data_IF_697925154115
#
_entry.id   IF_697925154115
#
_cell.length_a   1.000
_cell.length_b   1.000
_cell.length_c   1.000
_cell.angle_alpha   90.00
_cell.angle_beta   90.00
_cell.angle_gamma   90.00
#
_symmetry.space_group_name_H-M   'P 1'
#
loop_
_entity.id
_entity.type
_entity.pdbx_description
1 polymer ?
#
# COMPACT_ATOMS: atom_id res chain seq x y z
N UNK A 1 -3.52 6.22 -13.23
CA UNK A 1 -4.25 5.42 -13.07
C UNK A 1 -5.05 4.73 -12.37
N UNK A 2 -4.11 4.44 -10.98
CA UNK A 2 -4.39 3.51 -10.04
C UNK A 2 -5.61 4.90 -8.82
N UNK A 3 -5.93 5.77 -9.63
CA UNK A 3 -6.75 6.41 -8.91
C UNK A 3 -8.10 6.33 -9.53
N UNK A 4 -7.90 6.44 -10.73
CA UNK A 4 -9.47 6.61 -11.55
C UNK A 4 -9.90 5.07 -12.29
N UNK A 5 -9.02 4.50 -12.26
CA UNK A 5 -9.37 3.01 -13.08
C UNK A 5 -10.09 2.10 -12.37
N UNK A 6 -9.74 1.71 -10.90
CA UNK A 6 -10.67 1.17 -9.78
C UNK A 6 -12.31 1.72 -10.53
N UNK A 7 -12.77 3.42 -10.07
CA UNK A 7 -13.53 3.64 -10.33
C UNK A 7 -14.49 2.87 -11.27
N UNK A 8 -13.50 3.30 -12.70
CA UNK A 8 -14.41 3.07 -13.82
C UNK A 8 -14.66 1.70 -14.11
N UNK A 9 -13.91 0.86 -13.29
CA UNK A 9 -14.16 -0.41 -13.55
C UNK A 9 -15.20 -1.16 -12.12
N UNK A 10 -15.04 -0.17 -11.62
CA UNK A 10 -16.17 -0.61 -10.52
C UNK A 10 -17.41 -0.59 -10.95
N UNK A 11 -17.49 0.51 -11.95
CA UNK A 11 -18.73 1.07 -12.44
C UNK A 11 -19.42 0.28 -13.50
N UNK A 12 -18.41 -0.20 -14.41
CA UNK A 12 -18.53 -0.85 -15.51
C UNK A 12 -18.97 -2.39 -15.27
N UNK A 13 -18.40 -3.21 -14.31
CA UNK A 13 -18.61 -4.50 -13.50
C UNK A 13 -19.81 -4.60 -12.79
N UNK A 14 -20.63 -3.08 -11.96
CA UNK A 14 -21.90 -2.99 -11.89
C UNK A 14 -22.58 -3.03 -12.73
N UNK A 15 -22.33 -2.16 -13.04
CA UNK A 15 -23.73 -1.77 -14.96
C UNK A 15 -23.84 -3.10 -15.68
N UNK A 16 -22.38 -4.02 -16.07
CA UNK A 16 -22.57 -5.02 -16.71
C UNK A 16 -22.99 -6.69 -15.75
N UNK A 17 -23.67 -6.29 -14.79
CA UNK A 17 -23.48 -7.66 -13.74
C UNK A 17 -22.76 -8.95 -14.10
N UNK A 18 -21.68 -8.78 -14.56
CA UNK A 18 -20.54 -9.34 -15.18
C UNK A 18 -19.37 -9.77 -14.92
N UNK A 19 -18.87 -9.40 -13.03
CA UNK A 19 -17.72 -8.74 -12.44
C UNK A 19 -16.79 -9.87 -12.60
N UNK A 20 -16.91 -11.14 -12.95
CA UNK A 20 -16.14 -12.27 -13.47
C UNK A 20 -15.65 -11.92 -14.76
N UNK A 21 -16.24 -11.19 -15.80
CA UNK A 21 -15.44 -11.53 -17.12
C UNK A 21 -14.67 -10.47 -17.25
N UNK A 22 -15.33 -9.09 -16.73
CA UNK A 22 -14.80 -8.05 -16.22
C UNK A 22 -13.16 -8.28 -16.03
N UNK A 23 -12.78 -8.74 -14.63
CA UNK A 23 -11.82 -9.33 -14.41
C UNK A 23 -10.69 -10.26 -15.35
N UNK A 24 -11.76 -10.79 -15.65
CA UNK A 24 -10.93 -12.13 -16.34
C UNK A 24 -10.15 -11.16 -18.00
N UNK A 25 -11.27 -10.33 -18.46
CA UNK A 25 -10.55 -9.01 -19.57
C UNK A 25 -9.80 -8.56 -19.29
N UNK A 26 -9.66 -8.06 -18.12
CA UNK A 26 -8.81 -7.00 -17.84
C UNK A 26 -7.07 -7.93 -17.05
N UNK A 27 -7.81 -8.94 -17.19
CA UNK A 27 -6.63 -9.70 -16.76
C UNK A 27 -5.72 -9.77 -18.14
N UNK A 28 -6.57 -10.42 -19.08
CA UNK A 28 -6.16 -10.79 -20.08
C UNK A 28 -5.56 -9.66 -21.06
N UNK A 29 -6.01 -8.57 -21.21
CA UNK A 29 -5.85 -7.29 -21.58
C UNK A 29 -3.96 -6.92 -20.99
N UNK A 30 -3.96 -7.13 -19.41
CA UNK A 30 -3.01 -6.68 -19.04
C UNK A 30 -1.83 -7.40 -18.85
N UNK A 31 -1.67 -8.77 -19.69
CA UNK A 31 -0.99 -9.82 -19.99
C UNK A 31 -0.41 -9.00 -21.88
N UNK A 32 -1.55 -8.85 -22.51
CA UNK A 32 -1.49 -8.70 -23.62
C UNK A 32 -0.90 -7.41 -23.61
N UNK A 33 -0.84 -6.41 -23.01
CA UNK A 33 0.01 -5.18 -23.07
C UNK A 33 1.26 -5.02 -22.61
N UNK A 34 1.75 -6.13 -21.19
CA UNK A 34 2.75 -6.44 -20.41
C UNK A 34 3.62 -6.95 -21.28
N UNK A 35 3.32 -7.77 -22.39
CA UNK A 35 4.03 -7.98 -23.54
C UNK A 35 4.68 -7.03 -24.52
N UNK A 36 4.09 -5.79 -23.96
CA UNK A 36 5.30 -4.51 -24.89
C UNK A 36 6.52 -4.26 -24.29
N UNK A 37 7.06 -4.42 -23.02
CA UNK A 37 7.72 -4.42 -22.51
C UNK A 37 9.08 -5.18 -23.37
N UNK A 38 8.72 -6.30 -24.07
CA UNK A 38 9.99 -6.98 -24.72
C UNK A 38 10.40 -6.46 -26.20
N UNK A 39 9.58 -5.17 -26.70
CA UNK A 39 9.35 -4.69 -27.88
C UNK A 39 10.17 -3.27 -27.82
N UNK A 40 10.25 -2.83 -26.70
CA UNK A 40 10.76 -1.53 -26.37
C UNK A 40 11.70 -1.49 -25.40
N UNK A 41 12.78 -0.82 -25.67
CA UNK A 41 13.97 -0.56 -24.64
C UNK A 41 14.10 0.76 -24.15
N UNK A 42 13.32 1.91 -24.76
CA UNK A 42 12.85 3.27 -24.66
C UNK A 42 12.16 3.68 -23.39
N UNK A 43 12.47 4.92 -23.18
CA UNK A 43 11.51 5.29 -22.00
C UNK A 43 10.55 5.65 -22.35
N UNK A 44 9.78 6.45 -23.21
CA UNK A 44 8.65 6.66 -23.45
C UNK A 44 7.76 5.23 -23.91
N UNK A 45 8.76 4.16 -25.02
CA UNK A 45 7.57 2.94 -25.19
C UNK A 45 7.38 2.11 -23.65
N UNK A 46 8.20 2.21 -23.43
CA UNK A 46 8.08 1.11 -21.40
C UNK A 46 7.33 2.20 -20.59
N UNK A 47 7.21 3.60 -20.70
CA UNK A 47 6.17 4.28 -20.22
C UNK A 47 4.75 3.99 -20.54
N UNK A 48 4.84 4.14 -21.70
CA UNK A 48 2.99 3.70 -22.30
C UNK A 48 3.02 2.51 -22.06
N UNK A 49 3.55 1.49 -22.02
CA UNK A 49 3.56 0.01 -22.21
C UNK A 49 3.08 -0.05 -20.27
N UNK A 50 3.62 0.24 -19.76
CA UNK A 50 3.53 0.41 -17.93
C UNK A 50 2.21 0.99 -17.59
N UNK A 51 1.61 2.13 -18.35
CA UNK A 51 0.39 2.94 -18.20
C UNK A 51 -0.63 2.37 -19.33
N UNK A 52 -0.59 1.78 -19.94
CA UNK A 52 -1.72 0.90 -20.14
C UNK A 52 -1.58 -0.14 -18.90
N UNK A 53 -0.99 -1.14 -19.00
CA UNK A 53 -0.28 -2.47 -18.21
C UNK A 53 -1.31 -1.97 -16.52
N UNK A 54 -0.74 -0.59 -16.48
CA UNK A 54 -1.53 -0.24 -14.98
C UNK A 54 -2.83 0.17 -14.69
N UNK A 55 -3.42 0.73 -15.70
CA UNK A 55 -5.01 0.86 -16.27
C UNK A 55 -5.97 -0.64 -15.94
N UNK A 56 -5.50 -1.97 -16.49
CA UNK A 56 -5.62 -2.85 -16.61
C UNK A 56 -6.00 -3.45 -15.40
N UNK A 57 -4.32 -3.57 -15.19
CA UNK A 57 -4.09 -4.21 -13.80
C UNK A 57 -5.14 -3.22 -12.50
N UNK A 58 -4.96 -2.36 -12.50
CA UNK A 58 -5.60 -1.43 -10.80
C UNK A 58 -7.16 -2.00 -11.13
N UNK A 59 -7.70 -2.48 -11.66
CA UNK A 59 -9.29 -3.13 -11.46
C UNK A 59 -9.26 -4.13 -11.02
N UNK A 60 -8.58 -4.68 -10.97
CA UNK A 60 -8.67 -6.58 -10.66
C UNK A 60 -8.22 -6.35 -9.75
N UNK A 61 -7.69 -6.20 -8.33
CA UNK A 61 -7.03 -6.39 -6.99
C UNK A 61 -8.55 -5.85 -6.34
N UNK A 62 -9.24 -4.49 -6.50
CA UNK A 62 -10.44 -4.53 -5.43
C UNK A 62 -11.60 -4.90 -5.73
N UNK A 63 -11.75 -5.74 -7.54
CA UNK A 63 -12.61 -6.07 -7.86
C UNK A 63 -12.70 -7.66 -7.02
N UNK A 64 -11.71 -8.41 -6.99
CA UNK A 64 -11.24 -9.45 -6.08
C UNK A 64 -11.47 -9.56 -4.95
N UNK A 65 -10.77 -8.34 -4.40
CA UNK A 65 -11.55 -8.29 -3.13
C UNK A 65 -13.06 -8.37 -2.48
N UNK A 66 -13.41 -7.69 -3.41
CA UNK A 66 -15.33 -7.29 -3.52
C UNK A 66 -16.08 -8.93 -3.45
N UNK A 67 -15.52 -9.50 -4.52
CA UNK A 67 -15.58 -11.02 -4.97
C UNK A 67 -15.60 -12.02 -3.49
N UNK A 68 -14.57 -11.71 -3.31
CA UNK A 68 -13.75 -12.48 -1.81
C UNK A 68 -15.00 -12.28 -0.76
N UNK A 69 -15.50 -11.14 -0.84
CA UNK A 69 -16.10 -10.71 0.74
C UNK A 69 -17.45 -11.08 0.50
N UNK A 70 -18.02 -10.88 -0.67
CA UNK A 70 -19.52 -11.43 -1.43
C UNK A 70 -19.28 -13.24 -1.49
N UNK A 71 -18.52 -13.77 -1.29
CA UNK A 71 -18.73 -15.00 -1.63
C UNK A 71 -18.64 -15.58 -0.30
N UNK A 72 -17.66 -14.83 0.76
CA UNK A 72 -17.36 -15.27 1.87
C UNK A 72 -18.39 -15.14 2.87
N UNK A 73 -19.68 -13.69 2.68
CA UNK A 73 -20.76 -13.79 2.99
C UNK A 73 -21.13 -13.47 4.75
N UNK A 74 -21.23 -14.17 6.15
CA UNK A 74 -21.24 -14.33 6.87
C UNK A 74 -19.62 -14.23 7.61
N UNK A 75 -19.14 -15.20 6.85
CA UNK A 75 -17.80 -15.48 7.56
C UNK A 75 -16.81 -14.72 7.01
N UNK A 76 -16.58 -13.55 7.23
CA UNK A 76 -15.97 -12.48 7.04
C UNK A 76 -14.58 -13.06 8.09
N UNK A 77 -14.62 -13.29 9.09
CA UNK A 77 -13.64 -13.91 9.37
C UNK A 77 -12.09 -14.74 8.72
N UNK A 78 -12.83 -15.28 7.78
CA UNK A 78 -11.86 -16.22 7.26
C UNK A 78 -11.05 -15.35 6.01
N UNK A 79 -11.70 -14.06 5.71
CA UNK A 79 -10.88 -13.16 4.84
C UNK A 79 -9.11 -13.09 5.42
N UNK A 80 -9.31 -13.07 6.35
CA UNK A 80 -7.35 -12.83 7.01
C UNK A 80 -6.66 -14.03 6.67
N UNK A 81 -7.56 -15.20 6.78
CA UNK A 81 -6.69 -16.34 5.97
C UNK A 81 -6.64 -16.38 4.60
N UNK A 82 -7.56 -15.47 3.99
CA UNK A 82 -7.24 -15.73 2.40
C UNK A 82 -6.05 -14.71 1.99
N UNK A 83 -6.13 -12.88 2.70
CA UNK A 83 -5.32 -12.25 2.80
C UNK A 83 -3.84 -12.57 2.87
N UNK A 84 -3.58 -13.44 3.89
CA UNK A 84 -2.44 -13.92 4.53
C UNK A 84 -1.71 -14.57 3.43
N UNK A 85 -1.78 -15.09 2.65
CA UNK A 85 -1.65 -16.05 1.79
C UNK A 85 -0.89 -14.93 0.40
N UNK A 86 -1.24 -13.58 0.45
CA UNK A 86 -0.84 -12.46 -0.55
C UNK A 86 0.53 -12.46 0.50
N UNK A 87 0.79 -12.02 1.63
CA UNK A 87 2.28 -11.73 2.12
C UNK A 87 2.89 -13.57 1.90
N UNK A 88 2.34 -14.55 2.29
CA UNK A 88 3.48 -15.80 2.12
C UNK A 88 4.26 -15.80 0.79
N UNK A 89 3.06 -15.30 -0.22
CA UNK A 89 3.34 -15.35 -1.89
C UNK A 89 4.26 -14.28 -1.72
N UNK A 90 4.51 -12.91 -1.45
CA UNK A 90 5.47 -11.72 -1.04
C UNK A 90 6.52 -12.50 -0.43
N UNK A 91 6.52 -13.01 0.36
CA UNK A 91 7.76 -13.70 1.16
C UNK A 91 8.52 -14.46 0.27
N UNK A 92 7.58 -15.68 -0.34
CA UNK A 92 8.03 -16.44 -1.43
C UNK A 92 8.98 -15.84 -2.91
N UNK A 93 8.33 -14.96 -3.09
CA UNK A 93 8.46 -14.37 -4.31
C UNK A 93 9.95 -13.60 -3.99
N UNK A 94 10.12 -12.68 -3.09
CA UNK A 94 11.50 -11.74 -3.12
C UNK A 94 12.34 -12.54 -2.38
N UNK A 95 12.21 -13.71 -1.58
CA UNK A 95 13.56 -14.64 -1.15
C UNK A 95 13.66 -15.35 -2.72
N UNK A 96 12.79 -16.37 -3.65
CA UNK A 96 12.95 -17.49 -4.49
C UNK A 96 13.65 -16.41 -5.79
N UNK A 97 12.93 -15.14 -6.14
CA UNK A 97 13.54 -14.35 -7.02
C UNK A 97 15.13 -13.70 -6.53
N UNK A 98 15.16 -13.34 -5.58
CA UNK A 98 16.15 -12.76 -4.84
C UNK A 98 17.60 -13.72 -4.88
N UNK A 99 17.43 -14.72 -4.31
CA UNK A 99 18.44 -16.04 -4.77
C UNK A 99 18.46 -16.39 -6.72
N UNK A 100 17.25 -16.49 -6.99
CA UNK A 100 17.39 -16.39 -8.68
C UNK A 100 18.22 -15.86 -9.23
N UNK A 101 18.31 -14.41 -9.30
CA UNK A 101 18.82 -13.43 -9.33
C UNK A 101 20.36 -13.22 -9.31
N UNK A 102 21.03 -14.08 -8.39
CA UNK A 102 22.52 -14.04 -7.47
C UNK A 102 22.77 -14.87 -8.62
N UNK A 103 22.34 -15.72 -9.51
CA UNK A 103 23.02 -16.66 -10.49
C UNK A 103 22.43 -16.46 -11.93
N UNK A 104 21.26 -15.52 -11.87
CA UNK A 104 21.02 -15.52 -13.58
C UNK A 104 20.54 -13.95 -13.86
N UNK A 105 20.69 -13.36 -14.69
CA UNK A 105 20.13 -12.10 -15.33
C UNK A 105 19.07 -11.33 -14.66
N UNK A 106 19.11 -10.05 -14.04
CA UNK A 106 17.70 -9.42 -13.55
C UNK A 106 16.95 -9.24 -14.65
N UNK A 107 17.13 -9.51 -16.11
CA UNK A 107 16.23 -9.06 -17.35
C UNK A 107 14.88 -10.21 -17.49
N UNK A 108 14.95 -11.49 -16.69
CA UNK A 108 14.62 -12.58 -16.63
C UNK A 108 13.15 -12.11 -15.11
N UNK A 109 13.39 -11.13 -14.93
CA UNK A 109 12.13 -10.38 -13.91
C UNK A 109 10.72 -10.02 -14.54
N UNK A 110 11.30 -10.12 -15.88
CA UNK A 110 10.07 -9.35 -17.48
C UNK A 110 9.38 -11.12 -17.90
N UNK A 111 10.11 -12.23 -17.59
CA UNK A 111 9.74 -13.33 -17.97
C UNK A 111 8.82 -14.10 -16.64
N UNK A 112 9.30 -13.80 -15.19
CA UNK A 112 8.76 -14.21 -14.36
C UNK A 112 7.08 -13.25 -14.03
N UNK A 113 7.34 -12.03 -14.63
CA UNK A 113 6.24 -11.22 -14.73
C UNK A 113 5.05 -11.90 -15.72
N UNK A 114 5.17 -12.07 -16.68
CA UNK A 114 4.47 -12.96 -17.46
C UNK A 114 3.95 -14.01 -17.24
N UNK A 115 5.08 -14.75 -16.48
CA UNK A 115 4.08 -16.34 -15.51
C UNK A 115 3.33 -15.84 -14.42
N UNK A 116 3.28 -14.91 -13.72
CA UNK A 116 2.36 -14.51 -12.98
C UNK A 116 1.39 -13.74 -13.31
N UNK A 117 1.26 -13.18 -14.23
CA UNK A 117 0.12 -12.34 -15.27
C UNK A 117 -0.61 -13.60 -15.64
N UNK A 118 0.04 -14.99 -16.31
CA UNK A 118 -0.42 -16.37 -16.97
C UNK A 118 -1.38 -17.02 -15.83
N UNK A 119 -0.59 -17.11 -14.45
CA UNK A 119 -1.02 -17.52 -13.42
C UNK A 119 -2.89 -17.10 -12.87
N UNK A 120 -2.31 -15.54 -12.49
CA UNK A 120 -3.99 -14.58 -12.48
C UNK A 120 -4.92 -15.05 -13.03
N UNK A 121 -4.33 -14.97 -15.04
CA UNK A 121 -5.34 -15.45 -15.77
C UNK A 121 -6.24 -17.01 -15.67
N UNK A 122 -5.29 -17.56 -14.97
CA UNK A 122 -5.83 -19.04 -15.23
C UNK A 122 -6.57 -19.28 -14.27
N UNK A 123 -6.46 -18.54 -12.89
CA UNK A 123 -7.02 -19.14 -11.59
C UNK A 123 -7.93 -18.00 -11.45
N UNK A 124 -8.07 -16.47 -11.99
CA UNK A 124 -8.94 -15.80 -12.43
C UNK A 124 -10.57 -17.30 -12.68
N UNK A 125 -10.18 -17.54 -13.75
CA UNK A 125 -11.42 -18.53 -13.98
C UNK A 125 -11.61 -19.54 -13.19
N UNK A 126 -11.57 -19.74 -12.21
CA UNK A 126 -11.41 -20.69 -11.01
C UNK A 126 -12.13 -20.01 -9.84
N UNK A 127 -12.75 -19.15 -10.52
CA UNK A 127 -13.12 -17.75 -9.30
C UNK A 127 -14.75 -17.69 -9.40
N UNK A 128 -15.33 -18.15 -8.36
CA UNK A 128 -17.09 -18.59 -8.68
C UNK A 128 -17.40 -17.12 -8.94
N UNK A 129 -18.68 -17.40 -9.49
CA UNK A 129 -19.73 -16.24 -9.92
C UNK A 129 -20.58 -15.74 -8.76
N UNK A 130 -20.34 -14.64 -8.41
CA UNK A 130 -21.26 -13.56 -7.30
C UNK A 130 -21.89 -12.83 -7.88
N UNK A 131 -23.51 -12.84 -7.25
CA UNK A 131 -24.15 -12.00 -7.64
C UNK A 131 -24.22 -10.66 -7.00
N UNK A 132 -23.89 -9.16 -7.86
CA UNK A 132 -23.99 -8.09 -7.42
C UNK A 132 -25.15 -7.75 -6.11
N UNK A 133 -25.30 -7.82 -4.83
CA UNK A 133 -26.19 -6.93 -4.47
C UNK A 133 -25.96 -5.49 -4.23
N UNK A 134 -26.67 -4.61 -4.98
CA UNK A 134 -26.29 -3.62 -5.68
C UNK A 134 -26.93 -2.47 -3.81
N UNK A 135 -26.27 -2.10 -3.13
CA UNK A 135 -26.23 -1.22 -2.57
C UNK A 135 -26.26 0.11 -2.81
N UNK A 136 -27.80 0.36 -2.99
CA UNK A 136 -28.28 1.94 -3.46
C UNK A 136 -28.01 2.26 -2.04
N UNK A 137 -27.42 3.78 -1.97
CA UNK A 137 -28.30 4.81 -1.31
C UNK A 137 -27.64 6.09 -1.45
N UNK A 138 -28.23 7.36 -2.18
CA UNK A 138 -28.58 8.24 -1.64
C UNK A 138 -27.35 9.51 -0.93
N UNK A 139 -27.85 10.66 -1.08
CA UNK A 139 -27.56 11.87 -1.52
C UNK A 139 -26.84 13.23 -0.39
N UNK A 140 -26.44 12.73 1.08
CA UNK A 140 -25.91 13.97 1.56
C UNK A 140 -24.20 13.87 1.25
N UNK A 141 -24.04 15.29 1.22
CA UNK A 141 -22.64 15.63 0.42
C UNK A 141 -21.48 15.39 1.38
N UNK A 142 -20.99 14.37 1.26
CA UNK A 142 -19.54 14.25 1.63
C UNK A 142 -18.42 15.00 1.93
N UNK A 143 -18.17 16.55 0.79
CA UNK A 143 -17.82 16.96 0.97
C UNK A 143 -17.45 17.47 2.43
N UNK A 144 -18.62 17.51 3.21
CA UNK A 144 -19.01 18.69 3.88
C UNK A 144 -17.96 17.56 4.75
N UNK A 145 -17.69 16.37 5.38
CA UNK A 145 -16.88 15.72 6.54
C UNK A 145 -15.75 15.95 6.14
N UNK A 146 -15.62 15.56 4.60
CA UNK A 146 -13.62 16.05 4.28
C UNK A 146 -13.50 16.97 4.53
N UNK A 147 -13.87 17.86 4.41
CA UNK A 147 -13.72 19.36 4.66
C UNK A 147 -13.23 20.42 6.54
N UNK A 148 -13.77 18.61 6.87
CA UNK A 148 -14.15 19.08 8.76
C UNK A 148 -11.80 19.14 9.07
N UNK A 149 -11.83 20.16 9.22
CA UNK A 149 -10.26 20.40 9.84
C UNK A 149 -9.71 18.91 10.37
N UNK A 150 -10.08 18.40 11.41
CA UNK A 150 -9.41 17.07 11.69
C UNK A 150 -9.67 15.71 10.57
N UNK A 151 -10.23 15.81 9.47
CA UNK A 151 -9.97 14.98 8.67
C UNK A 151 -9.00 15.65 7.69
N UNK A 152 -8.94 16.67 7.00
CA UNK A 152 -7.67 16.96 6.28
C UNK A 152 -6.39 17.29 6.97
N UNK A 153 -6.22 17.02 8.24
CA UNK A 153 -5.13 16.73 8.97
C UNK A 153 -4.73 15.28 9.20
N UNK A 154 -6.02 14.42 9.54
CA UNK A 154 -5.88 12.96 8.89
C UNK A 154 -5.19 12.68 7.67
N UNK A 155 -5.77 13.27 6.66
CA UNK A 155 -5.61 12.81 5.24
C UNK A 155 -3.92 13.50 5.13
N UNK A 156 -3.54 14.85 5.41
CA UNK A 156 -2.72 15.61 5.19
C UNK A 156 -1.12 14.35 5.77
N UNK A 157 -1.67 13.95 7.33
CA UNK A 157 -0.64 12.80 7.82
C UNK A 157 -0.68 11.81 6.44
N UNK A 158 -1.85 11.18 6.40
CA UNK A 158 -1.43 10.51 5.36
C UNK A 158 -0.72 10.38 4.48
N UNK A 159 -0.97 11.33 3.41
CA UNK A 159 -0.35 11.63 2.41
C UNK A 159 1.10 11.72 2.47
N UNK A 160 1.34 12.57 3.85
CA UNK A 160 3.11 12.44 3.85
C UNK A 160 3.61 11.11 4.35
N UNK A 161 3.23 10.46 5.01
CA UNK A 161 3.51 9.25 5.53
C UNK A 161 4.01 8.26 4.00
N UNK A 162 2.57 8.57 3.56
CA UNK A 162 2.68 7.81 2.01
C UNK A 162 4.05 8.65 1.04
N UNK A 163 3.66 9.92 0.59
CA UNK A 163 4.93 10.09 0.17
C UNK A 163 6.51 10.38 0.35
N UNK A 164 6.72 10.14 2.18
CA UNK A 164 7.42 9.65 2.35
C UNK A 164 8.05 7.85 2.33
N UNK A 165 7.17 7.30 1.93
CA UNK A 165 7.22 5.90 1.44
C UNK A 165 7.66 5.45 -0.09
N UNK A 166 7.01 6.58 -0.62
CA UNK A 166 7.07 6.31 -2.34
C UNK A 166 8.49 5.71 -2.69
N UNK A 167 9.46 7.03 -2.54
CA UNK A 167 10.94 6.38 -2.59
C UNK A 167 11.41 4.80 -2.12
N UNK A 168 10.65 4.62 -1.09
CA UNK A 168 11.33 3.62 -0.35
C UNK A 168 10.75 2.11 -1.47
N UNK A 169 9.32 2.20 -1.79
CA UNK A 169 8.83 1.07 -2.91
C UNK A 169 9.63 1.48 -4.17
N UNK A 170 10.60 1.99 -4.87
CA UNK A 170 10.65 2.18 -6.36
C UNK A 170 12.68 1.74 -5.83
N UNK A 171 13.02 2.49 -5.45
CA UNK A 171 14.60 2.49 -4.89
C UNK A 171 15.27 1.89 -3.76
N UNK A 172 14.28 1.67 -2.86
CA UNK A 172 15.77 0.61 -2.19
C UNK A 172 16.33 -0.63 -2.41
N UNK A 173 15.50 -1.61 -3.20
CA UNK A 173 16.62 -2.50 -3.86
C UNK A 173 17.44 -2.30 -4.38
N UNK A 174 17.37 -0.99 -5.52
CA UNK A 174 18.07 -0.25 -6.38
C UNK A 174 19.09 0.29 -5.65
N UNK A 175 19.29 0.80 -4.19
CA UNK A 175 20.14 1.37 -3.28
C UNK A 175 20.90 0.30 -3.08
N UNK A 176 20.46 -0.57 -2.34
CA UNK A 176 21.23 -1.83 -1.38
C UNK A 176 22.19 -2.09 -2.62
N UNK A 177 21.95 -3.22 -3.87
CA UNK A 177 22.63 -3.47 -5.02
C UNK A 177 23.63 -2.48 -5.68
N UNK A 178 23.19 -1.12 -5.28
CA UNK A 178 24.47 -0.05 -5.46
C UNK A 178 25.57 -0.13 -4.66
N UNK A 179 25.06 -0.92 -3.34
CA UNK A 179 25.95 -0.32 -1.92
C UNK A 179 26.37 -1.90 -1.98
N UNK A 180 26.59 -2.99 -3.27
CA UNK A 180 27.39 -4.31 -2.62
C UNK A 180 26.42 -5.36 -2.38
N UNK A 181 25.01 -5.39 -2.07
CA UNK A 181 24.41 -6.14 -1.29
C UNK A 181 23.58 -6.85 -2.84
N UNK A 182 24.26 -8.29 -2.25
CA UNK A 182 23.47 -9.32 -3.05
C UNK A 182 22.10 -9.49 -3.18
N UNK A 183 21.87 -9.63 -4.00
CA UNK A 183 20.05 -9.59 -4.68
C UNK A 183 19.36 -10.71 -3.48
N UNK A 184 19.83 -11.78 -2.67
CA UNK A 184 19.34 -12.57 -2.38
C UNK A 184 19.62 -11.29 -0.59
N UNK A 185 20.11 -10.92 -0.04
CA UNK A 185 20.28 -10.29 1.07
C UNK A 185 18.87 -9.28 0.60
N UNK A 186 18.70 -8.53 0.26
CA UNK A 186 17.76 -7.59 -0.66
C UNK A 186 16.10 -8.13 -0.46
N UNK A 187 16.56 -9.48 -0.79
CA UNK A 187 15.22 -10.35 -0.66
C UNK A 187 14.59 -10.58 0.59
N UNK A 188 15.91 -10.53 1.68
CA UNK A 188 15.99 -11.11 3.15
C UNK A 188 15.56 -9.79 3.76
N UNK A 189 16.23 -8.68 3.62
CA UNK A 189 15.23 -7.55 3.60
C UNK A 189 14.01 -7.00 3.80
N UNK A 190 13.41 -7.25 2.56
CA UNK A 190 12.08 -7.18 2.37
C UNK A 190 11.15 -8.23 2.96
N UNK A 191 11.76 -9.10 3.06
CA UNK A 191 11.19 -10.56 3.85
C UNK A 191 10.75 -10.09 5.21
N UNK A 192 11.97 -9.78 6.06
CA UNK A 192 11.99 -9.12 7.44
C UNK A 192 10.78 -7.57 7.71
N UNK A 193 10.82 -7.20 6.64
CA UNK A 193 10.03 -5.71 7.06
C UNK A 193 8.17 -6.60 6.86
N UNK A 194 7.92 -7.69 5.84
CA UNK A 194 6.93 -8.27 5.76
C UNK A 194 6.64 -8.74 7.45
N UNK A 195 7.78 -9.93 7.41
CA UNK A 195 7.36 -10.35 8.91
C UNK A 195 7.39 -9.74 9.84
N UNK A 196 7.53 -8.42 10.03
CA UNK A 196 7.79 -7.63 11.13
C UNK A 196 6.36 -7.09 11.05
N UNK A 197 6.02 -6.39 9.83
CA UNK A 197 4.30 -6.36 9.78
C UNK A 197 3.47 -7.07 9.77
N UNK A 198 3.22 -8.64 10.00
CA UNK A 198 1.91 -9.50 10.18
C UNK A 198 2.34 -9.24 11.81
N UNK A 199 3.42 -8.90 12.43
CA UNK A 199 3.71 -9.82 13.39
C UNK A 199 3.18 -8.18 14.38
N UNK A 200 2.76 -7.15 13.96
CA UNK A 200 2.43 -5.72 14.51
C UNK A 200 1.26 -5.88 14.50
N UNK A 201 0.33 -6.41 13.30
CA UNK A 201 -1.17 -6.72 12.60
C UNK A 201 -1.64 -6.98 14.26
N UNK A 202 -1.11 -8.42 14.50
CA UNK A 202 -1.20 -9.38 15.93
C UNK A 202 -1.39 -8.66 16.92
N UNK A 203 -0.54 -7.15 17.15
CA UNK A 203 -0.44 -7.17 18.21
C UNK A 203 -0.61 -5.91 18.69
N UNK A 204 -1.44 -5.00 17.69
CA UNK A 204 -2.62 -4.14 17.05
C UNK A 204 -3.35 -3.65 18.22
N UNK A 205 -4.19 -4.99 18.98
CA UNK A 205 -5.33 -4.89 19.67
C UNK A 205 -5.02 -4.93 20.92
N UNK A 206 -3.89 -4.88 21.11
CA UNK A 206 -2.98 -4.91 22.84
C UNK A 206 -2.12 -3.76 22.81
N UNK A 207 -1.76 -2.95 21.52
CA UNK A 207 -1.35 -1.42 21.42
C UNK A 207 -2.32 -0.58 21.61
N UNK A 208 -3.33 -0.79 20.66
CA UNK A 208 -4.51 0.13 21.11
C UNK A 208 -5.39 -0.28 22.54
N UNK A 209 -5.31 -0.84 23.15
CA UNK A 209 -5.71 -1.03 24.57
C UNK A 209 -4.95 -0.33 25.22
N UNK A 210 -3.46 -0.72 25.36
CA UNK A 210 -2.23 0.64 26.17
C UNK A 210 -2.35 1.72 25.70
N UNK A 211 -2.29 2.48 24.55
CA UNK A 211 -1.86 3.34 23.85
C UNK A 211 -2.91 4.03 23.44
N UNK A 212 -3.07 5.44 23.13
CA UNK A 212 -4.43 5.96 22.06
C UNK A 212 -3.52 6.37 20.94
N UNK A 213 -4.52 6.16 19.87
CA UNK A 213 -4.19 6.33 18.48
C UNK A 213 -3.36 7.14 17.94
N UNK A 214 -3.66 8.49 18.76
CA UNK A 214 -2.86 9.67 18.24
C UNK A 214 -1.44 9.65 18.78
N UNK A 215 -1.06 8.52 19.51
CA UNK A 215 0.37 8.06 20.33
C UNK A 215 0.71 6.97 19.58
N UNK A 216 0.19 6.20 18.62
CA UNK A 216 0.24 5.02 18.03
C UNK A 216 1.07 5.85 16.68
N UNK A 217 0.15 6.74 16.39
CA UNK A 217 0.45 7.38 15.03
C UNK A 217 1.93 8.35 15.44
N UNK A 218 1.90 9.51 16.52
CA UNK A 218 3.08 9.96 16.84
C UNK A 218 4.26 9.04 16.39
N UNK A 219 4.64 8.00 17.30
CA UNK A 219 5.36 7.20 17.54
C UNK A 219 5.76 6.58 15.65
N UNK A 220 4.35 6.33 14.94
CA UNK A 220 4.79 5.55 13.65
C UNK A 220 5.58 6.54 12.83
N UNK A 221 5.12 8.01 13.02
CA UNK A 221 6.00 9.09 11.99
C UNK A 221 6.95 9.52 12.95
N UNK A 222 7.95 9.31 14.47
CA UNK A 222 8.87 9.66 14.78
C UNK A 222 9.82 8.31 14.27
N UNK A 223 9.15 7.01 14.05
CA UNK A 223 9.82 5.82 13.49
C UNK A 223 10.64 5.93 11.98
N UNK A 224 9.73 6.74 11.31
CA UNK A 224 9.64 6.66 10.14
C UNK A 224 10.68 7.99 9.78
N UNK A 225 10.82 9.11 9.84
CA UNK A 225 12.22 10.00 10.58
C UNK A 225 13.32 9.46 10.73
N UNK A 226 13.40 8.38 11.91
CA UNK A 226 14.55 7.66 12.10
C UNK A 226 15.18 7.11 11.14
N UNK A 227 13.54 5.94 10.22
CA UNK A 227 14.17 4.94 9.42
C UNK A 227 14.55 5.33 8.04
N UNK A 228 14.05 6.37 7.47
CA UNK A 228 14.92 6.79 6.49
C UNK A 228 15.76 7.32 6.33
N UNK A 229 16.20 8.36 7.71
CA UNK A 229 17.40 8.40 8.24
C UNK A 229 18.76 7.41 8.08
N UNK A 230 17.84 6.03 8.75
CA UNK A 230 19.38 5.41 8.48
C UNK A 230 19.12 4.68 7.31
N UNK A 231 18.62 4.43 6.59
CA UNK A 231 18.06 4.25 4.88
C UNK A 231 19.45 5.33 4.66
N UNK A 232 19.02 6.30 4.42
CA UNK A 232 19.62 7.24 3.18
C UNK A 232 21.21 7.42 4.00
N UNK A 233 21.68 7.01 5.48
CA UNK A 233 23.03 7.19 5.74
C UNK A 233 23.89 6.15 6.76
N UNK A 234 23.25 4.89 6.74
CA UNK A 234 23.68 3.95 7.42
C UNK A 234 23.16 2.63 5.94
N UNK A 235 23.82 3.22 4.76
CA UNK A 235 23.30 2.05 4.30
C UNK A 235 24.69 0.75 4.27
N UNK A 236 25.89 1.18 4.24
CA UNK A 236 27.15 0.32 4.73
C UNK A 236 27.10 -0.66 5.79
N UNK A 237 25.86 -0.52 6.76
CA UNK A 237 25.77 -1.21 7.72
C UNK A 237 25.18 -2.06 7.81
N UNK A 238 24.72 -3.06 7.90
CA UNK A 238 23.75 -4.22 7.17
C UNK A 238 22.83 -4.45 8.60
N UNK A 239 23.35 -3.69 10.21
CA UNK A 239 22.45 -4.33 11.25
C UNK A 239 21.61 -2.78 11.04
N UNK A 240 22.19 -1.54 10.70
CA UNK A 240 21.01 -0.63 10.57
C UNK A 240 20.38 -0.71 9.35
N UNK A 241 20.31 -1.39 8.41
CA UNK A 241 19.13 -2.09 7.33
C UNK A 241 18.61 -3.05 7.83
N UNK A 242 19.26 -3.87 9.00
CA UNK A 242 17.80 -4.82 9.68
C UNK A 242 17.26 -4.01 10.16
N UNK A 243 17.65 -3.29 11.50
CA UNK A 243 16.44 -2.35 11.90
C UNK A 243 15.97 -1.31 11.52
N UNK A 244 16.23 -0.63 10.61
CA UNK A 244 15.64 0.32 9.54
C UNK A 244 14.37 -0.82 9.02
N UNK A 245 14.31 -1.84 8.42
CA UNK A 245 13.34 -3.29 8.04
C UNK A 245 12.19 -3.18 9.26
N UNK A 246 12.85 -3.75 10.57
CA UNK A 246 11.83 -3.70 11.83
C UNK A 246 11.18 -2.27 11.66
N UNK A 247 11.92 -1.28 11.75
CA UNK A 247 10.94 -0.03 11.80
C UNK A 247 9.40 -0.12 10.86
N UNK A 248 9.70 -1.22 9.46
CA UNK A 248 8.89 -0.77 8.59
C UNK A 248 7.70 -1.39 9.26
N UNK A 249 7.56 -2.13 9.96
CA UNK A 249 6.24 -2.51 10.83
C UNK A 249 5.59 -1.30 11.71
N UNK A 250 6.10 -0.13 11.63
CA UNK A 250 5.67 0.70 12.75
C UNK A 250 5.78 2.02 11.85
N UNK A 251 6.52 2.06 10.61
CA UNK A 251 5.69 3.22 9.47
C UNK A 251 5.01 2.85 8.97
N UNK A 252 4.44 1.54 8.78
CA UNK A 252 3.46 1.12 7.63
C UNK A 252 2.29 0.44 8.58
N UNK A 253 3.02 -0.37 9.06
CA UNK A 253 1.70 -1.79 9.94
C UNK A 253 0.85 -0.77 10.79
N UNK A 254 1.37 -0.44 12.00
CA UNK A 254 1.03 0.33 12.60
C UNK A 254 0.01 1.38 12.56
N UNK A 255 0.95 2.64 11.73
CA UNK A 255 0.76 3.59 11.36
C UNK A 255 -0.94 2.78 10.27
N UNK A 256 -1.13 2.17 9.59
CA UNK A 256 -2.30 2.11 8.27
C UNK A 256 -3.02 1.43 9.29
N UNK A 257 -3.02 0.36 10.63
CA UNK A 257 -3.87 0.81 11.42
C UNK A 257 -4.91 1.63 12.19
N UNK A 258 -4.01 2.48 12.71
CA UNK A 258 -4.70 3.17 13.35
C UNK A 258 -5.35 4.42 12.37
N UNK A 259 -4.64 4.46 11.05
CA UNK A 259 -5.17 5.25 10.11
C UNK A 259 -6.72 5.18 9.94
N UNK A 260 -6.62 3.65 9.44
CA UNK A 260 -7.85 3.01 9.15
C UNK A 260 -8.92 2.83 10.31
N UNK A 261 -8.71 3.05 11.47
CA UNK A 261 -9.75 3.16 12.81
C UNK A 261 -10.06 4.24 12.80
N UNK A 262 -9.29 5.34 12.54
CA UNK A 262 -9.55 6.96 12.31
C UNK A 262 -10.29 7.20 11.38
N UNK A 263 -9.80 6.38 10.67
CA UNK A 263 -11.07 6.58 8.79
C UNK A 263 -12.61 6.27 9.56
N UNK A 264 -12.49 4.90 10.03
CA UNK A 264 -13.91 4.41 10.25
C UNK A 264 -14.47 5.39 11.79
N UNK A 265 -13.48 5.66 12.48
CA UNK A 265 -14.33 7.01 13.35
C UNK A 265 -15.04 8.31 12.68
N UNK A 266 -14.35 8.54 11.84
CA UNK A 266 -14.54 9.87 10.99
C UNK A 266 -15.95 9.84 10.20
N UNK A 267 -15.98 8.47 9.64
CA UNK A 267 -16.87 7.90 8.36
C UNK A 267 -17.85 7.01 8.96
N UNK A 268 -18.90 7.19 9.66
CA UNK A 268 -19.37 6.08 9.93
C UNK A 268 -20.98 5.37 8.72
N UNK A 269 -21.61 4.22 9.11
CA UNK A 269 -22.69 4.16 8.18
C UNK A 269 -22.23 4.54 6.16
N UNK A 270 -23.42 5.10 6.29
CA UNK A 270 -23.30 5.50 4.30
C UNK A 270 -22.06 5.83 4.35
N UNK A 271 -21.69 6.37 4.98
CA UNK A 271 -19.88 6.99 4.16
C UNK A 271 -19.01 6.45 4.58
N UNK A 272 -18.67 5.47 5.17
CA UNK A 272 -17.74 3.99 5.51
C UNK A 272 -16.85 3.72 4.08
N UNK A 273 -17.38 3.30 3.22
CA UNK A 273 -16.82 2.70 1.46
C UNK A 273 -16.26 4.13 1.46
N UNK A 274 -16.88 4.90 1.40
CA UNK A 274 -16.44 6.79 0.96
C UNK A 274 -15.40 6.76 1.21
N UNK A 275 -14.89 6.84 2.62
CA UNK A 275 -14.17 7.23 3.17
C UNK A 275 -12.94 6.79 3.10
N UNK A 276 -13.30 5.17 3.03
CA UNK A 276 -12.10 3.92 2.70
C UNK A 276 -11.62 4.80 1.25
N UNK A 277 -12.43 4.56 0.39
CA UNK A 277 -11.34 4.79 -0.99
C UNK A 277 -11.12 6.17 -1.29
N UNK A 278 -11.28 7.37 -0.38
CA UNK A 278 -10.62 8.78 -0.14
C UNK A 278 -8.92 8.14 0.49
N UNK A 279 -9.39 7.59 1.29
CA UNK A 279 -8.30 7.54 2.40
C UNK A 279 -7.12 6.22 1.19
N UNK A 280 -7.82 5.75 0.25
CA UNK A 280 -6.62 5.15 -0.74
C UNK A 280 -6.54 5.82 -1.63
N UNK A 281 -7.17 7.01 -2.15
CA UNK A 281 -6.92 7.68 -3.08
C UNK A 281 -5.80 8.07 -2.51
N UNK A 282 -5.80 9.47 -1.22
CA UNK A 282 -5.09 9.80 -1.26
C UNK A 282 -3.66 9.64 -0.57
N UNK A 283 -3.98 8.68 0.52
CA UNK A 283 -2.32 8.09 0.71
C UNK A 283 -1.93 7.23 0.00
N UNK A 284 -2.57 6.55 -0.91
CA UNK A 284 -1.29 5.49 -1.82
C UNK A 284 -1.68 5.67 -3.24
N UNK A 285 -2.73 6.20 -3.62
CA UNK A 285 -2.33 7.13 -5.06
C UNK A 285 -1.90 8.66 -4.78
N UNK A 286 -2.40 9.25 -4.41
CA UNK A 286 -1.83 10.78 -4.67
C UNK A 286 -0.42 10.94 -3.54
N UNK A 287 -0.14 10.41 -2.37
CA UNK A 287 1.19 10.95 -1.46
C UNK A 287 2.20 9.95 -2.06
N UNK A 288 2.08 8.18 -2.33
CA UNK A 288 2.72 7.36 -3.12
C UNK A 288 3.26 7.81 -4.14
N UNK A 289 2.16 8.12 -5.24
CA UNK A 289 2.72 8.72 -6.58
C UNK A 289 3.61 9.71 -6.58
N UNK A 290 3.37 10.86 -5.94
CA UNK A 290 4.05 11.99 -5.86
C UNK A 290 5.62 11.79 -5.26
N UNK A 291 5.41 10.98 -4.29
CA UNK A 291 6.49 10.37 -3.39
C UNK A 291 7.52 9.61 -4.32
N UNK A 292 6.93 8.89 -5.47
CA UNK A 292 7.98 7.55 -6.27
C UNK A 292 8.52 8.55 -7.51
N UNK A 293 7.58 9.52 -7.81
CA UNK A 293 7.65 10.33 -9.23
C UNK A 293 8.82 11.46 -9.03
N UNK A 294 9.06 11.90 -7.57
CA UNK A 294 10.44 13.07 -7.32
C UNK A 294 10.92 12.21 -7.20
N UNK A 295 11.30 11.20 -6.73
CA UNK A 295 12.09 10.02 -6.41
C UNK A 295 13.45 10.09 -7.64
N UNK A 296 12.95 9.87 -8.35
CA UNK A 296 14.15 9.41 -10.16
C UNK A 296 15.53 10.98 -9.71
N UNK A 297 14.48 12.33 -10.40
CA UNK A 297 15.07 13.88 -10.07
C UNK A 297 15.85 13.55 -8.91
N UNK A 298 15.41 13.20 -7.82
CA UNK A 298 16.45 13.71 -6.74
C UNK A 298 17.38 12.49 -6.38
N UNK A 299 17.61 11.51 -6.74
CA UNK A 299 18.11 10.32 -7.24
C UNK A 299 19.74 10.70 -8.54
N UNK A 300 19.59 10.74 -8.85
CA UNK A 300 20.66 11.33 -10.07
C UNK A 300 20.64 12.75 -10.01
N UNK A 301 20.20 13.64 -9.32
CA UNK A 301 21.10 15.11 -9.08
C UNK A 301 21.65 15.28 -7.81
N UNK A 302 21.39 14.07 -6.84
CA UNK A 302 21.54 14.29 -5.35
C UNK A 302 22.37 13.16 -4.41
N UNK A 303 21.41 12.31 -5.43
CA UNK A 303 22.01 10.62 -4.73
C UNK A 303 20.95 10.48 -3.81
N UNK A 304 21.03 8.87 -3.01
CA UNK A 304 20.31 8.21 -2.46
C UNK A 304 20.05 8.59 -1.20
N UNK A 305 21.18 9.33 -0.53
CA UNK A 305 21.32 9.57 0.56
C UNK A 305 20.38 11.37 0.98
N UNK A 306 20.25 11.83 -0.22
CA UNK A 306 19.15 13.32 -0.13
C UNK A 306 18.08 12.49 -0.81
N UNK A 307 17.57 11.96 -1.17
CA UNK A 307 16.03 11.12 -1.54
C UNK A 307 15.37 10.48 -0.44
N UNK A 308 16.19 9.96 0.51
CA UNK A 308 15.88 9.27 1.79
C UNK A 308 15.93 10.69 2.75
N UNK A 309 16.54 11.39 2.80
CA UNK A 309 16.43 12.90 3.28
C UNK A 309 15.12 13.96 3.32
N UNK A 310 14.86 13.64 1.81
CA UNK A 310 13.49 13.93 1.50
C UNK A 310 12.30 13.23 2.26
N UNK A 311 12.67 11.88 2.43
CA UNK A 311 11.58 10.84 2.80
C UNK A 311 11.01 11.18 4.52
N UNK A 312 12.18 11.45 5.23
CA UNK A 312 12.65 11.95 6.51
C UNK A 312 11.88 12.95 6.65
N UNK A 313 12.30 14.36 5.68
CA UNK A 313 11.28 15.80 5.96
C UNK A 313 9.63 15.50 5.81
N UNK A 314 9.65 14.70 4.89
CA UNK A 314 7.96 14.70 4.67
C UNK A 314 7.45 14.03 5.99
N UNK A 315 8.26 13.06 6.26
CA UNK A 315 7.49 11.86 7.50
C UNK A 315 7.55 13.23 8.74
N UNK A 316 8.64 13.74 8.55
CA UNK A 316 9.24 15.17 10.31
C UNK A 316 7.78 15.56 9.80
N UNK A 317 7.57 16.80 8.52
CA UNK A 317 6.30 17.37 8.45
C UNK A 317 5.08 16.49 8.84
N UNK A 318 4.95 15.35 8.64
CA UNK A 318 3.81 14.37 9.10
C UNK A 318 3.78 14.46 10.87
N UNK A 319 4.70 14.56 11.38
CA UNK A 319 4.60 14.25 12.64
C UNK A 319 4.76 15.76 13.46
N UNK A 320 4.73 16.67 12.71
CA UNK A 320 4.41 17.84 13.51
C UNK A 320 3.17 18.48 13.27
N UNK A 321 2.74 17.97 11.65
CA UNK A 321 1.07 18.28 11.72
C UNK A 321 0.13 17.35 12.43
N UNK A 322 0.63 16.26 13.31
CA UNK A 322 -0.29 15.54 13.63
C UNK A 322 -0.36 15.98 15.38
N UNK A 323 1.53 16.64 15.89
CA UNK A 323 1.63 16.91 17.17
C UNK A 323 1.12 18.51 16.94
N UNK A 324 0.80 19.27 15.77
CA UNK A 324 0.17 20.73 16.33
C UNK A 324 -1.52 20.49 16.81
N UNK A 325 -2.17 19.28 16.16
CA UNK A 325 -3.79 19.49 16.09
C UNK A 325 -4.32 18.28 16.62
N UNK A 326 -3.55 16.74 16.36
CA UNK A 326 -4.45 15.54 16.91
C UNK A 326 -4.46 14.87 18.19
N UNK A 327 -3.78 16.07 19.16
CA UNK A 327 -3.73 16.39 20.91
C UNK A 327 -5.46 16.49 21.15
N UNK A 328 -6.18 17.52 19.89
CA UNK A 328 -7.27 18.08 20.43
C UNK A 328 -8.66 16.91 20.04
N UNK A 329 -8.47 15.98 19.46
CA UNK A 329 -9.21 15.10 18.73
C UNK A 329 -9.70 13.79 19.41
N UNK A 330 -8.48 12.97 20.14
CA UNK A 330 -8.79 12.18 21.00
C UNK A 330 -8.95 12.18 22.72
N UNK A 331 -10.04 12.28 23.08
CA UNK A 331 -10.56 11.71 24.27
C UNK A 331 -11.99 13.04 24.92
N UNK A 332 -13.50 11.88 25.39
CA UNK A 332 -13.30 11.02 26.16
C UNK A 332 -13.60 9.68 25.82
N UNK A 333 -13.21 8.51 26.76
CA UNK A 333 -13.67 7.52 26.48
C UNK A 333 -15.10 7.37 27.48
N UNK A 334 -16.01 6.91 26.47
CA UNK A 334 -17.70 6.82 26.85
C UNK A 334 -17.06 6.01 28.32
N UNK A 335 -18.11 7.26 29.32
CA UNK A 335 -18.25 6.35 29.93
C UNK A 335 -18.82 4.72 30.10
N UNK A 336 -18.55 3.73 30.60
CA UNK A 336 -19.36 2.49 30.78
C UNK A 336 -18.77 1.50 31.66
N UNK A 337 -18.72 2.78 32.55
CA UNK A 337 -18.29 1.86 34.31
C UNK A 337 -19.59 2.46 35.57
N UNK A 338 -20.54 2.78 34.59
CA UNK A 338 -21.80 2.88 35.62
C UNK A 338 -22.57 2.00 35.32
N UNK A 339 -23.16 1.71 36.15
CA UNK A 339 -24.27 0.13 36.63
C UNK A 339 -24.49 -0.79 35.15
N UNK A 340 -23.82 -1.94 35.66
CA UNK A 340 -25.10 -2.94 36.15
C UNK A 340 -23.90 -3.93 36.82
#
# INVERSE_FOLDING_TARGET
MRMLSPALWGWLADHTGQRLRVVQLAALCSILSYLGVFFTTEFVGLLLVMMVMSFFWSASMPLVEATTLTYLGKHTARYGRIRSWGSVGFIVAVLGLGYAFDYIAIAWILWVGVAIKLGVLLFARQIPPTEVVAHHTDSQPILRLVLQPQVLILFGACFLMALAHGPYYIFYSIYLVENDYSKSAVGWLWALGVICEIAVFFAMPWLMSRFTLSKIMIASFASAVLRFLLIGWGVDLLSLMLFAQVLHAATFGSFHAVAMALVHQFFRGRHQSKGQALFGSITYGAGGMIGGLLSGPLWEHWGASVMYSFSAAAALLGLLLVLWKLRIVVLPRSQSDATL
#
